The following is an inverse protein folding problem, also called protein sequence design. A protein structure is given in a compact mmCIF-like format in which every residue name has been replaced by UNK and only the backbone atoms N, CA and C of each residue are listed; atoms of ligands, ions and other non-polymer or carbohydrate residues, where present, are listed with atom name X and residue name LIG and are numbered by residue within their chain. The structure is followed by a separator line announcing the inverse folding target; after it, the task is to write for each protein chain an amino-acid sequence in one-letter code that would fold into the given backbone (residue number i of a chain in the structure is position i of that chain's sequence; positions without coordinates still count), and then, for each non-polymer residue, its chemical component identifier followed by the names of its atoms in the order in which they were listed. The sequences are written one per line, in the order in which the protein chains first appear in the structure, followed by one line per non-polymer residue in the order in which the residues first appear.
data_IF_051621907609
#
_entry.id   IF_051621907609
#
_cell.length_a   1.000
_cell.length_b   1.000
_cell.length_c   1.000
_cell.angle_alpha   90.00
_cell.angle_beta   90.00
_cell.angle_gamma   90.00
#
_symmetry.space_group_name_H-M   'P 1'
#
loop_
_entity.id
_entity.type
_entity.pdbx_description
1 polymer ?
#
# COMPACT_ATOMS: atom_id res chain seq x y z
N UNK A 1 12.01 4.00 -24.74
CA UNK A 1 11.32 4.12 -23.21
C UNK A 1 11.37 2.64 -22.14
N UNK A 2 11.83 3.60 -21.23
CA UNK A 2 12.01 2.76 -19.97
C UNK A 2 11.35 1.52 -19.45
N UNK A 3 11.57 0.30 -19.61
CA UNK A 3 11.06 -0.87 -18.96
C UNK A 3 10.23 -0.73 -17.83
N UNK A 4 9.16 -0.54 -17.25
CA UNK A 4 8.33 -0.15 -16.26
C UNK A 4 8.16 -1.24 -15.42
N UNK A 5 8.82 -3.11 -15.98
CA UNK A 5 8.67 -3.88 -15.04
C UNK A 5 9.80 -4.42 -14.70
N UNK A 6 11.26 -4.09 -14.92
CA UNK A 6 12.11 -4.28 -14.14
C UNK A 6 12.42 -4.22 -12.82
N UNK A 7 13.14 -4.84 -11.78
CA UNK A 7 13.52 -4.24 -10.60
C UNK A 7 14.04 -3.38 -10.28
N UNK A 8 15.09 -2.67 -11.07
CA UNK A 8 16.18 -1.43 -10.87
C UNK A 8 15.29 -0.68 -10.88
N UNK A 9 13.91 -0.40 -11.87
CA UNK A 9 13.24 0.87 -12.27
C UNK A 9 12.21 0.65 -10.88
N UNK A 10 11.58 0.21 -10.27
CA UNK A 10 10.58 -0.06 -9.05
C UNK A 10 11.77 0.56 -8.18
N UNK A 11 13.13 -0.03 -7.52
CA UNK A 11 14.19 -0.06 -6.75
C UNK A 11 14.50 1.12 -6.59
N UNK A 12 14.83 2.40 -7.81
CA UNK A 12 15.32 3.49 -7.96
C UNK A 12 13.98 4.29 -7.53
N UNK A 13 12.30 4.01 -8.21
CA UNK A 13 11.34 4.64 -7.86
C UNK A 13 11.15 4.99 -6.36
N UNK A 14 11.69 3.83 -5.51
CA UNK A 14 11.04 4.04 -4.14
C UNK A 14 12.27 4.04 -3.00
N UNK A 15 13.45 4.19 -3.66
CA UNK A 15 14.58 4.09 -2.63
C UNK A 15 14.82 5.89 -2.22
N UNK A 16 14.31 6.83 -2.76
CA UNK A 16 14.17 8.33 -2.87
C UNK A 16 12.52 8.87 -2.15
N UNK A 17 12.06 7.51 -1.97
CA UNK A 17 10.60 8.46 -1.03
C UNK A 17 11.14 8.25 0.46
N UNK A 18 10.57 9.87 0.79
CA UNK A 18 10.17 10.21 2.25
C UNK A 18 9.43 8.91 3.12
N UNK A 19 9.12 8.58 3.70
CA UNK A 19 8.61 7.42 5.06
C UNK A 19 7.08 8.41 5.55
N UNK A 20 6.25 8.90 4.31
CA UNK A 20 5.28 9.73 4.63
C UNK A 20 4.25 8.63 3.92
N UNK A 21 3.13 8.88 4.57
CA UNK A 21 2.48 8.00 3.76
C UNK A 21 1.47 9.13 2.82
N UNK A 22 1.39 8.39 1.68
CA UNK A 22 0.71 9.57 0.93
C UNK A 22 -0.98 9.40 1.35
N UNK A 23 -1.91 10.26 0.96
CA UNK A 23 -3.16 10.43 0.99
C UNK A 23 -3.28 9.40 0.44
N UNK A 24 -4.70 8.70 0.84
CA UNK A 24 -5.44 7.18 0.02
C UNK A 24 -6.11 8.00 -1.36
N UNK A 25 -6.36 7.31 -2.69
CA UNK A 25 -7.03 7.20 -3.73
C UNK A 25 -7.92 8.04 -3.62
N UNK A 26 -8.16 8.96 -4.30
CA UNK A 26 -9.75 9.86 -4.27
C UNK A 26 -11.15 8.93 -5.03
N UNK A 27 -10.65 8.32 -5.99
CA UNK A 27 -11.62 7.51 -6.12
C UNK A 27 -12.36 6.57 -5.21
N UNK A 28 -11.42 5.86 -4.84
CA UNK A 28 -11.66 4.89 -3.44
C UNK A 28 -12.22 5.38 -2.51
N UNK A 29 -12.32 6.59 -1.81
CA UNK A 29 -12.26 7.55 -1.10
C UNK A 29 -14.18 7.95 -1.42
N UNK A 30 -14.51 8.46 -2.33
CA UNK A 30 -15.79 8.56 -2.94
C UNK A 30 -16.67 7.22 -3.02
N UNK A 31 -16.17 6.46 -3.21
CA UNK A 31 -16.86 5.12 -4.10
C UNK A 31 -17.00 4.40 -2.90
N UNK A 32 -15.84 4.33 -1.39
CA UNK A 32 -15.88 3.24 -0.53
C UNK A 32 -17.91 3.14 0.11
N UNK A 33 -18.38 4.33 0.00
CA UNK A 33 -19.83 3.85 0.82
C UNK A 33 -20.71 2.79 -0.54
N UNK A 34 -20.52 2.91 -1.65
CA UNK A 34 -21.21 1.70 -2.39
C UNK A 34 -20.20 0.54 -2.25
N UNK A 35 -19.23 0.07 -1.61
CA UNK A 35 -18.78 -1.42 -1.75
C UNK A 35 -19.43 -2.03 -0.64
N UNK A 36 -19.60 -3.03 -0.43
CA UNK A 36 -20.08 -4.12 0.58
C UNK A 36 -19.15 -4.55 1.39
N UNK A 37 -19.36 -4.32 2.79
CA UNK A 37 -18.19 -4.37 3.46
C UNK A 37 -17.18 -6.34 3.19
N UNK A 38 -16.66 -6.94 3.62
CA UNK A 38 -15.96 -7.55 3.44
C UNK A 38 -14.55 -7.97 3.01
N UNK A 39 -14.20 -8.94 3.06
CA UNK A 39 -12.66 -9.21 2.27
C UNK A 39 -12.25 -8.73 1.48
N UNK A 40 -11.26 -8.31 1.26
CA UNK A 40 -10.11 -7.48 -0.11
C UNK A 40 -8.85 -7.72 0.20
N UNK A 41 -8.58 -7.95 -1.04
CA UNK A 41 -7.25 -8.59 -1.78
C UNK A 41 -6.16 -7.33 -2.32
N UNK A 42 -5.55 -6.67 -1.80
CA UNK A 42 -4.63 -5.62 -2.36
C UNK A 42 -3.00 -6.06 -3.00
N UNK A 43 -2.89 -6.16 -4.08
CA UNK A 43 -1.93 -6.26 -4.95
C UNK A 43 -1.20 -5.19 -4.95
N UNK A 44 0.32 -5.53 -4.67
CA UNK A 44 1.61 -4.48 -4.66
C UNK A 44 0.81 -2.86 -4.30
N UNK A 45 0.52 -3.32 -3.27
CA UNK A 45 -0.12 -2.40 -2.43
C UNK A 45 0.84 -1.59 -1.67
N UNK A 46 2.52 -1.39 -2.54
CA UNK A 46 2.84 0.20 -2.71
C UNK A 46 3.03 0.04 -1.07
N UNK A 47 2.81 1.68 -0.90
CA UNK A 47 3.21 2.44 0.85
C UNK A 47 2.13 2.03 1.62
N UNK A 48 1.10 1.31 1.05
CA UNK A 48 -0.29 0.52 1.83
C UNK A 48 -1.30 1.82 2.32
N UNK A 49 -1.20 3.00 1.46
CA UNK A 49 -2.07 4.57 2.03
C UNK A 49 -3.56 3.77 1.94
N UNK A 50 -3.63 2.69 0.84
CA UNK A 50 -5.44 2.49 0.36
C UNK A 50 -5.71 1.24 1.46
N UNK A 51 -4.82 0.59 1.34
CA UNK A 51 -4.92 -0.34 2.51
C UNK A 51 -5.07 -0.31 3.72
N UNK A 52 -4.42 0.48 4.51
CA UNK A 52 -4.66 1.24 5.28
C UNK A 52 -6.56 2.00 6.10
N UNK A 53 -6.57 2.77 4.71
CA UNK A 53 -7.61 3.44 4.48
C UNK A 53 -9.11 2.82 4.20
N UNK A 54 -8.76 1.18 4.08
CA UNK A 54 -9.65 0.02 3.82
C UNK A 54 -10.05 -0.60 5.25
N UNK A 55 -9.34 -0.66 5.86
CA UNK A 55 -8.79 -1.72 7.41
C UNK A 55 -9.89 -0.41 8.51
N UNK A 56 -9.25 0.72 7.90
CA UNK A 56 -10.30 2.09 9.16
C UNK A 56 -11.98 2.28 8.33
N UNK A 57 -11.77 1.70 7.62
CA UNK A 57 -13.46 1.62 6.96
C UNK A 57 -14.06 0.18 7.24
N UNK A 58 -13.42 -0.44 7.68
CA UNK A 58 -14.56 -2.01 8.55
C UNK A 58 -14.16 -2.77 7.53
N UNK A 59 -13.33 -3.18 6.37
CA UNK A 59 -12.60 -3.96 5.75
C UNK A 59 -11.96 -4.95 6.53
N UNK A 60 -11.99 -6.68 5.70
CA UNK A 60 -10.88 -7.21 6.00
C UNK A 60 -9.94 -7.57 4.90
N UNK A 61 -8.59 -7.00 5.32
CA UNK A 61 -7.78 -6.99 4.49
C UNK A 61 -6.52 -8.14 4.41
N UNK A 62 -6.21 -8.65 3.34
CA UNK A 62 -5.26 -9.52 2.82
C UNK A 62 -4.59 -8.49 1.76
N UNK A 63 -3.36 -8.54 2.49
CA UNK A 63 -1.71 -8.03 1.40
C UNK A 63 -1.25 -8.80 0.74
N UNK A 64 -1.48 -8.89 -0.58
CA UNK A 64 0.03 -9.47 -1.37
C UNK A 64 0.71 -8.32 -2.13
N UNK A 65 1.94 -8.43 -1.34
CA UNK A 65 3.29 -7.42 -2.08
C UNK A 65 4.37 -8.51 -2.95
N UNK A 66 4.24 -7.85 -3.87
CA UNK A 66 5.62 -8.42 -4.89
C UNK A 66 6.91 -8.71 -3.77
N UNK A 67 7.60 -9.10 -3.88
CA UNK A 67 8.37 -9.33 -2.62
C UNK A 67 10.17 -8.57 -2.96
N UNK A 68 9.87 -8.28 -4.40
CA UNK A 68 10.96 -7.28 -4.60
C UNK A 68 11.26 -6.11 -4.84
N UNK A 69 10.07 -4.94 -4.31
CA UNK A 69 9.87 -3.86 -4.38
C UNK A 69 9.78 -3.21 -3.61
N UNK A 70 9.35 -3.43 -2.81
CA UNK A 70 9.24 -2.28 -1.29
C UNK A 70 9.58 -2.90 0.11
N UNK A 71 10.24 -4.24 -0.05
CA UNK A 71 10.18 -4.46 1.68
C UNK A 71 11.18 -3.84 2.58
N UNK A 72 11.25 -2.67 2.23
CA UNK A 72 11.83 -1.66 3.58
C UNK A 72 11.30 -0.68 4.03
N UNK A 73 9.79 -0.40 3.28
CA UNK A 73 9.14 0.70 4.05
C UNK A 73 7.62 -0.13 4.91
N UNK A 74 7.34 -1.60 4.41
CA UNK A 74 6.40 -1.82 5.65
C UNK A 74 6.51 -2.23 6.68
N UNK A 75 8.07 -2.68 7.25
CA UNK A 75 8.52 -2.82 8.78
C UNK A 75 8.81 -1.78 9.43
N UNK A 76 8.79 -1.07 9.17
CA UNK A 76 9.07 0.46 9.90
C UNK A 76 7.64 0.69 10.97
N UNK A 77 6.43 0.77 9.59
CA UNK A 77 5.09 1.02 10.21
C UNK A 77 4.30 -0.39 11.20
N UNK A 78 4.93 -1.43 11.44
CA UNK A 78 4.85 -2.32 12.25
C UNK A 78 5.48 -2.14 13.88
N UNK A 79 6.57 -1.24 13.69
CA UNK A 79 7.22 -0.98 14.83
C UNK A 79 6.66 0.05 16.07
N UNK A 80 5.81 0.47 15.82
CA UNK A 80 5.26 1.72 16.91
C UNK A 80 4.07 1.11 18.22
N UNK A 81 4.06 -0.20 18.37
CA UNK A 81 2.89 -0.95 18.38
C UNK A 81 3.54 -2.23 19.83
N UNK A 82 4.76 -1.46 20.59
CA UNK A 82 5.05 -1.86 21.51
C UNK A 82 5.80 -1.34 22.48
N UNK A 83 5.04 -0.98 24.06
CA UNK A 83 5.31 -0.55 25.35
C UNK A 83 4.24 0.01 25.99
#
# INVERSE_FOLDING_TARGET
MEYMGNKEFWNNRFSKKEDKLLSPEKSLIESIKFFKKGSVLDIACGDGRNALFLIENGFNLVRQEVPHLLAFHTRDSESEGGG
#
